data_IF_176600690450
#
_entry.id   IF_176600690450
#
_cell.length_a   1.000
_cell.length_b   1.000
_cell.length_c   1.000
_cell.angle_alpha   90.00
_cell.angle_beta   90.00
_cell.angle_gamma   90.00
#
_symmetry.space_group_name_H-M   'P 1'
#
loop_
_entity.id
_entity.type
_entity.pdbx_description
1 polymer ?
#
# COMPACT_ATOMS: atom_id res chain seq x y z
N UNK A 1 -14.75 -4.98 -16.77
CA UNK A 1 -13.60 -5.21 -16.55
C UNK A 1 -12.97 -4.56 -15.02
N UNK A 2 -12.40 -5.35 -14.58
CA UNK A 2 -12.32 -4.85 -12.51
C UNK A 2 -10.59 -4.00 -12.65
N UNK A 3 -10.77 -3.12 -11.36
CA UNK A 3 -9.38 -2.90 -11.10
C UNK A 3 -9.15 -2.19 -9.52
N UNK A 4 -8.19 -2.96 -9.08
CA UNK A 4 -8.11 -2.41 -7.39
C UNK A 4 -7.09 -1.71 -7.45
N UNK A 5 -6.48 -0.93 -8.44
CA UNK A 5 -5.25 0.03 -8.57
C UNK A 5 -5.34 1.28 -9.27
N UNK A 6 -6.52 1.74 -9.48
CA UNK A 6 -7.26 2.92 -10.35
C UNK A 6 -6.41 4.46 -10.19
N UNK A 7 -6.05 4.50 -8.94
CA UNK A 7 -5.23 5.35 -8.29
C UNK A 7 -4.17 5.44 -9.93
N UNK A 8 -3.58 4.25 -10.07
CA UNK A 8 -2.65 4.16 -11.14
C UNK A 8 -2.76 4.63 -12.34
N UNK A 9 -4.24 4.06 -12.70
CA UNK A 9 -4.51 4.04 -14.45
C UNK A 9 -5.64 5.31 -14.80
N UNK A 10 -6.31 5.52 -13.25
CA UNK A 10 -7.74 6.07 -13.41
C UNK A 10 -7.59 7.89 -12.97
N UNK A 11 -6.88 7.85 -11.34
CA UNK A 11 -6.72 8.61 -11.11
C UNK A 11 -5.70 10.14 -11.08
N UNK A 12 -4.63 9.89 -12.20
CA UNK A 12 -3.50 10.63 -11.88
C UNK A 12 -2.20 10.16 -12.94
N UNK A 13 -1.60 8.59 -12.53
CA UNK A 13 -0.65 8.22 -13.47
C UNK A 13 -0.89 8.58 -14.68
N UNK A 14 -0.73 9.26 -15.87
CA UNK A 14 -0.35 9.36 -17.44
C UNK A 14 0.33 8.48 -17.94
N UNK A 15 1.00 7.54 -17.08
CA UNK A 15 1.82 6.29 -17.66
C UNK A 15 1.04 5.07 -18.04
N UNK A 16 -0.05 4.88 -17.31
CA UNK A 16 -0.95 4.63 -17.78
C UNK A 16 -2.48 4.71 -18.30
N UNK A 17 -2.25 5.80 -19.14
CA UNK A 17 -3.51 6.56 -20.02
C UNK A 17 -2.88 6.63 -21.16
N UNK A 18 -3.18 5.07 -22.09
CA UNK A 18 -2.37 4.60 -22.97
C UNK A 18 -3.24 4.66 -24.23
N UNK A 19 -3.52 4.66 -25.02
CA UNK A 19 -4.26 3.88 -26.33
C UNK A 19 -4.59 2.73 -25.96
N UNK A 20 -3.96 1.86 -25.80
CA UNK A 20 -4.13 0.46 -25.19
C UNK A 20 -5.05 0.31 -24.26
N UNK A 21 -5.89 1.03 -23.49
CA UNK A 21 -6.16 1.36 -21.98
C UNK A 21 -7.48 1.84 -22.64
N UNK A 22 -6.98 3.25 -23.57
CA UNK A 22 -8.64 3.42 -23.73
C UNK A 22 -9.23 2.98 -24.72
N UNK A 23 -8.43 2.25 -25.76
CA UNK A 23 -9.34 1.02 -26.03
C UNK A 23 -10.31 -0.40 -25.78
N UNK A 24 -9.48 -0.34 -24.59
CA UNK A 24 -10.10 -1.90 -23.78
C UNK A 24 -11.58 -0.91 -22.78
N UNK A 25 -11.06 0.22 -22.63
CA UNK A 25 -12.25 1.00 -22.05
C UNK A 25 -13.55 1.15 -22.99
N UNK A 26 -12.93 1.33 -24.02
CA UNK A 26 -13.91 1.47 -25.36
C UNK A 26 -15.04 0.05 -25.49
N UNK A 27 -13.94 -0.92 -25.67
CA UNK A 27 -14.79 -2.16 -26.08
C UNK A 27 -15.24 -2.99 -24.76
N UNK A 28 -15.36 -2.58 -23.51
CA UNK A 28 -16.20 -3.07 -22.64
C UNK A 28 -17.47 -2.57 -22.28
N UNK A 29 -18.55 -3.24 -21.92
CA UNK A 29 -19.92 -2.87 -21.85
C UNK A 29 -19.95 -1.78 -20.51
N UNK A 30 -18.71 -2.05 -19.58
CA UNK A 30 -18.74 -1.59 -18.09
C UNK A 30 -17.56 -1.02 -17.78
N UNK A 31 -17.57 -0.75 -16.51
CA UNK A 31 -16.06 -0.62 -16.02
C UNK A 31 -16.40 -1.22 -14.57
N UNK A 32 -15.63 -2.03 -13.76
CA UNK A 32 -15.85 -2.15 -12.26
C UNK A 32 -14.98 -1.68 -11.30
N UNK A 33 -14.90 -0.70 -10.43
CA UNK A 33 -13.63 -0.22 -9.78
C UNK A 33 -14.21 -1.00 -8.46
N UNK A 34 -12.75 -1.07 -7.99
CA UNK A 34 -12.27 -1.46 -6.40
C UNK A 34 -11.88 -0.78 -5.87
N UNK A 35 -12.26 -0.65 -4.56
CA UNK A 35 -12.07 0.73 -3.68
C UNK A 35 -11.95 0.22 -2.39
N UNK A 36 -10.62 0.66 -1.48
CA UNK A 36 -10.08 -0.14 -0.75
C UNK A 36 -9.90 0.62 0.32
N UNK A 37 -10.43 2.13 0.90
CA UNK A 37 -9.73 3.23 2.14
C UNK A 37 -9.21 2.48 3.35
N UNK A 38 -9.75 0.72 3.55
CA UNK A 38 -8.93 0.29 4.64
C UNK A 38 -7.91 0.13 4.69
N UNK A 39 -7.48 -0.52 3.47
CA UNK A 39 -5.45 -0.70 3.10
C UNK A 39 -5.18 0.47 3.51
N UNK A 40 -5.49 1.93 2.82
CA UNK A 40 -5.31 3.37 2.81
C UNK A 40 -4.97 4.03 4.31
N UNK A 41 -5.71 3.50 5.31
CA UNK A 41 -5.56 3.76 6.76
C UNK A 41 -4.28 3.48 7.45
N UNK A 42 -3.54 2.27 6.94
CA UNK A 42 -2.12 2.01 6.73
C UNK A 42 -0.55 2.58 6.14
N UNK A 43 -1.83 2.45 4.51
CA UNK A 43 -0.24 2.56 3.77
C UNK A 43 -0.13 4.36 3.41
N UNK A 44 -1.50 4.88 3.35
CA UNK A 44 -1.70 6.36 3.06
C UNK A 44 -2.68 7.18 3.80
N UNK A 45 -2.24 7.17 5.07
CA UNK A 45 -3.22 7.60 6.48
C UNK A 45 -3.31 8.93 6.15
N UNK A 46 -3.34 9.74 5.22
CA UNK A 46 -3.77 11.11 5.31
C UNK A 46 -4.96 11.52 5.26
N UNK A 47 -5.88 10.55 5.15
CA UNK A 47 -7.62 10.83 5.60
C UNK A 47 -7.71 10.46 6.91
N UNK A 48 -6.91 9.07 7.50
CA UNK A 48 -7.24 8.49 8.75
C UNK A 48 -6.63 9.22 9.90
N UNK A 49 -7.59 8.78 10.99
CA UNK A 49 -7.12 9.19 12.34
C UNK A 49 -8.25 10.50 12.72
N UNK A 50 -7.81 10.39 13.93
CA UNK A 50 -8.68 12.19 14.71
C UNK A 50 -7.59 13.22 14.20
N UNK A 51 -8.46 14.33 14.14
CA UNK A 51 -8.07 15.37 13.71
C UNK A 51 -7.90 16.48 14.65
N UNK A 52 -7.26 16.95 15.35
CA UNK A 52 -6.82 18.22 16.30
C UNK A 52 -8.09 18.89 16.90
N UNK A 53 -8.95 19.10 15.73
CA UNK A 53 -10.13 19.94 16.30
C UNK A 53 -11.40 19.19 16.41
N UNK A 54 -11.33 17.53 16.51
CA UNK A 54 -12.06 16.41 16.40
C UNK A 54 -11.88 16.28 18.52
N UNK A 55 -10.95 16.38 17.99
CA UNK A 55 -10.62 16.13 19.79
C UNK A 55 -11.16 16.50 21.11
N UNK A 56 -12.17 17.17 21.03
CA UNK A 56 -12.85 17.47 22.31
C UNK A 56 -14.70 17.02 22.30
N UNK A 57 -14.14 15.80 20.82
CA UNK A 57 -15.30 15.28 20.43
C UNK A 57 -15.69 13.41 21.07
N UNK A 58 -17.01 13.36 21.49
CA UNK A 58 -17.15 11.91 22.04
C UNK A 58 -16.12 11.22 21.41
N UNK A 59 -15.82 9.87 21.87
CA UNK A 59 -15.32 8.84 21.13
C UNK A 59 -16.19 8.33 19.90
N UNK A 60 -17.76 8.71 19.98
CA UNK A 60 -18.12 7.78 18.80
C UNK A 60 -18.30 8.60 17.81
N UNK A 61 -18.71 10.16 17.40
CA UNK A 61 -17.95 11.08 16.86
C UNK A 61 -16.90 11.40 16.30
N UNK A 62 -15.91 10.99 16.74
CA UNK A 62 -14.43 10.76 16.94
C UNK A 62 -14.19 9.69 15.54
N UNK A 63 -14.93 8.77 16.09
CA UNK A 63 -15.10 7.35 15.01
C UNK A 63 -15.70 8.01 13.92
N UNK A 64 -16.94 8.26 13.77
CA UNK A 64 -18.04 8.36 12.32
C UNK A 64 -17.24 9.26 11.84
N UNK A 65 -16.77 10.97 12.46
CA UNK A 65 -15.98 11.86 11.71
C UNK A 65 -14.70 11.13 10.53
N UNK A 66 -14.02 10.13 11.15
CA UNK A 66 -12.58 9.11 10.40
C UNK A 66 -13.29 8.12 9.51
N UNK A 67 -14.56 7.89 9.86
CA UNK A 67 -15.33 6.84 9.13
C UNK A 67 -15.94 7.45 7.68
N UNK A 68 -16.27 8.58 7.90
CA UNK A 68 -16.90 9.29 6.52
C UNK A 68 -15.65 10.21 5.93
N UNK A 69 -14.30 10.63 6.17
CA UNK A 69 -13.23 10.48 5.73
C UNK A 69 -12.61 9.47 4.96
N UNK A 70 -13.28 8.55 5.20
CA UNK A 70 -12.68 7.13 4.76
C UNK A 70 -13.80 6.35 3.81
N UNK A 71 -15.08 7.08 3.98
CA UNK A 71 -16.09 7.21 2.45
C UNK A 71 -15.75 8.25 1.69
N UNK A 72 -15.51 9.37 1.69
CA UNK A 72 -14.51 10.22 1.30
C UNK A 72 -13.72 9.67 0.14
N UNK A 73 -12.55 9.01 0.77
CA UNK A 73 -11.60 8.67 0.19
C UNK A 73 -12.03 7.79 -0.83
N UNK A 74 -12.96 6.39 -0.73
CA UNK A 74 -13.15 5.67 -1.47
C UNK A 74 -14.19 6.11 -2.62
N UNK A 75 -14.70 7.54 -3.00
CA UNK A 75 -15.38 8.56 -3.71
C UNK A 75 -13.99 9.23 -4.50
N UNK A 76 -13.37 9.91 -3.78
CA UNK A 76 -12.37 10.94 -4.26
C UNK A 76 -11.77 9.47 -5.53
N UNK A 77 -11.15 8.35 -4.67
CA UNK A 77 -10.47 6.93 -5.24
C UNK A 77 -12.04 6.85 -7.10
N UNK A 78 -12.96 6.87 -6.78
CA UNK A 78 -13.99 6.51 -7.71
C UNK A 78 -13.89 7.84 -8.65
N UNK A 79 -13.66 8.78 -8.39
CA UNK A 79 -13.99 10.14 -9.47
C UNK A 79 -12.81 9.74 -9.80
N UNK A 80 -12.07 9.89 -10.01
CA UNK A 80 -10.42 10.09 -10.28
C UNK A 80 -10.49 9.50 -11.53
N UNK A 81 -10.65 7.60 -11.43
CA UNK A 81 -11.58 6.78 -12.13
C UNK A 81 -11.96 7.17 -13.16
N UNK A 82 -13.29 8.05 -12.84
CA UNK A 82 -14.54 7.89 -13.58
C UNK A 82 -14.17 9.34 -14.34
N UNK A 83 -13.39 10.24 -13.96
CA UNK A 83 -12.68 11.27 -14.82
C UNK A 83 -12.05 10.93 -15.93
N UNK A 84 -10.99 10.14 -15.93
CA UNK A 84 -10.01 9.55 -17.07
C UNK A 84 -10.97 8.67 -18.01
N UNK A 85 -12.27 7.69 -17.45
CA UNK A 85 -13.22 6.58 -18.17
C UNK A 85 -14.19 8.02 -19.11
N UNK A 86 -14.01 8.98 -18.45
CA UNK A 86 -15.65 9.64 -19.21
C UNK A 86 -14.39 10.78 -20.26
N UNK A 87 -13.20 10.91 -20.16
CA UNK A 87 -12.40 11.38 -21.41
C UNK A 87 -12.25 10.60 -22.51
N UNK A 88 -12.36 9.21 -22.12
CA UNK A 88 -12.24 8.00 -23.36
C UNK A 88 -13.75 8.08 -23.64
N UNK A 89 -15.08 7.64 -22.71
CA UNK A 89 -16.11 7.55 -22.86
C UNK A 89 -16.98 7.78 -22.18
N UNK A 90 -17.83 9.09 -22.64
CA UNK A 90 -18.49 10.04 -21.58
C UNK A 90 -19.66 9.05 -21.30
N UNK A 91 -20.29 8.05 -21.74
CA UNK A 91 -21.14 7.29 -21.67
C UNK A 91 -21.41 5.91 -21.17
N UNK A 92 -19.70 5.94 -20.82
CA UNK A 92 -18.95 4.10 -19.95
C UNK A 92 -19.72 4.05 -19.13
N UNK A 93 -20.86 3.30 -18.54
CA UNK A 93 -21.41 2.86 -17.09
C UNK A 93 -20.13 2.54 -16.29
N UNK A 94 -20.39 2.92 -15.25
CA UNK A 94 -19.12 2.34 -13.59
C UNK A 94 -20.11 1.99 -12.69
N UNK A 95 -19.47 1.12 -12.23
CA UNK A 95 -19.50 0.71 -10.72
C UNK A 95 -19.04 0.03 -10.16
N UNK A 96 -19.18 0.09 -8.27
CA UNK A 96 -18.03 -0.25 -7.52
C UNK A 96 -18.67 -2.09 -7.65
N UNK A 97 -17.33 -2.78 -7.93
CA UNK A 97 -17.23 -3.69 -8.11
C UNK A 97 -16.56 -4.85 -6.42
N UNK A 98 -15.97 -3.71 -6.25
CA UNK A 98 -15.60 -4.33 -4.49
C UNK A 98 -15.20 -2.96 -3.87
N UNK A 99 -15.79 -2.94 -2.66
CA UNK A 99 -15.11 -2.35 -1.45
C UNK A 99 -15.64 -3.05 -0.12
N UNK A 100 -15.21 -3.15 0.75
CA UNK A 100 -14.98 -3.30 2.23
C UNK A 100 -14.32 -2.98 2.93
N UNK A 101 -14.24 -3.20 4.47
CA UNK A 101 -14.00 -2.81 5.79
C UNK A 101 -13.47 -4.67 6.52
N UNK A 102 -12.30 -4.62 6.98
CA UNK A 102 -12.50 -5.68 7.80
C UNK A 102 -12.64 -5.61 9.16
N UNK A 103 -12.95 -6.60 10.16
CA UNK A 103 -13.27 -6.41 11.37
C UNK A 103 -12.35 -6.71 12.37
N UNK A 104 -11.67 -7.97 11.86
CA UNK A 104 -10.10 -8.34 12.42
C UNK A 104 -9.05 -7.75 11.71
N UNK A 105 -7.94 -7.51 12.40
CA UNK A 105 -6.57 -7.38 11.53
C UNK A 105 -5.50 -7.57 12.79
N UNK A 106 -4.30 -8.17 11.57
CA UNK A 106 -3.01 -8.33 13.01
C UNK A 106 -2.54 -6.67 13.28
N UNK A 107 -0.85 -6.69 13.18
CA UNK A 107 -0.51 -5.37 13.65
C UNK A 107 -0.75 -4.62 12.35
N UNK A 108 -0.59 -3.95 11.12
CA UNK A 108 -0.70 -2.99 10.53
C UNK A 108 -2.33 -2.45 10.97
N UNK A 109 -3.63 -3.01 10.94
CA UNK A 109 -5.07 -2.39 11.33
C UNK A 109 -5.05 -2.62 12.75
N UNK A 110 -4.85 -3.58 13.53
CA UNK A 110 -5.20 -3.81 14.59
C UNK A 110 -4.40 -2.81 16.03
N UNK A 111 -4.49 -3.22 16.58
CA UNK A 111 -4.01 -2.41 18.05
C UNK A 111 -3.01 -1.63 17.99
N UNK A 112 -1.92 -2.24 17.29
CA UNK A 112 -0.47 -2.00 17.24
C UNK A 112 -0.16 -0.60 15.82
N UNK A 113 -1.20 -0.68 14.91
CA UNK A 113 -1.05 -0.24 13.89
C UNK A 113 -2.08 1.12 13.34
N UNK A 114 -2.74 0.98 12.87
CA UNK A 114 -4.23 1.83 12.43
C UNK A 114 -5.30 2.15 13.25
N UNK A 115 -5.40 0.80 13.71
CA UNK A 115 -6.22 1.05 14.52
C UNK A 115 -8.03 1.04 13.64
N UNK A 116 -8.03 0.56 12.35
CA UNK A 116 -9.02 0.55 11.27
C UNK A 116 -10.18 -0.50 11.93
N UNK A 117 -8.87 -2.38 11.58
CA UNK A 117 -10.15 -2.70 12.21
C UNK A 117 -11.09 -3.36 13.07
N UNK A 118 -12.66 -3.21 13.26
CA UNK A 118 -13.48 -3.59 14.38
C UNK A 118 -14.19 -3.68 13.91
N UNK A 119 -15.92 -4.63 14.10
CA UNK A 119 -17.18 -4.56 13.50
C UNK A 119 -18.18 -3.28 13.68
N UNK A 120 -17.24 -2.00 14.43
CA UNK A 120 -18.29 -0.94 14.31
C UNK A 120 -17.96 -0.44 12.95
N UNK A 121 -16.78 -0.21 12.72
CA UNK A 121 -15.85 0.60 11.51
C UNK A 121 -16.43 -0.41 10.34
N UNK A 122 -16.64 -1.66 10.09
CA UNK A 122 -17.20 -2.72 9.30
C UNK A 122 -18.33 -1.97 9.10
N UNK A 123 -19.34 -1.92 10.50
CA UNK A 123 -20.84 -1.70 9.72
C UNK A 123 -20.90 0.08 9.59
N UNK A 124 -20.19 0.79 9.97
CA UNK A 124 -19.95 2.43 9.41
C UNK A 124 -19.60 2.65 8.03
N UNK A 125 -18.75 1.52 7.68
CA UNK A 125 -18.44 1.83 6.28
C UNK A 125 -19.39 1.12 5.38
N UNK A 126 -19.87 -0.03 5.37
CA UNK A 126 -21.00 -0.62 5.11
C UNK A 126 -22.47 0.40 4.75
N UNK A 127 -22.56 0.88 5.92
CA UNK A 127 -23.82 1.62 5.85
C UNK A 127 -23.40 2.91 4.69
N UNK A 128 -22.10 3.84 4.65
CA UNK A 128 -22.07 4.76 4.35
C UNK A 128 -21.68 4.42 2.48
N UNK A 129 -21.38 3.75 2.20
CA UNK A 129 -20.90 3.10 0.80
C UNK A 129 -22.22 2.53 0.28
N UNK A 130 -23.55 1.75 0.71
CA UNK A 130 -24.43 1.59 0.43
C UNK A 130 -25.29 3.31 0.35
N UNK A 131 -25.52 4.05 1.39
CA UNK A 131 -26.17 5.08 1.22
C UNK A 131 -25.61 6.03 0.14
N UNK A 132 -24.02 5.72 0.03
CA UNK A 132 -23.83 6.68 -1.21
C UNK A 132 -24.12 6.19 -2.99
N UNK A 133 -23.65 4.64 -2.90
CA UNK A 133 -24.64 4.13 -3.96
C UNK A 133 -25.78 4.35 -4.50
N UNK A 134 -26.45 4.35 -3.10
CA UNK A 134 -28.32 4.89 -3.87
C UNK A 134 -28.47 5.93 -3.74
N UNK A 135 -27.64 6.70 -3.22
CA UNK A 135 -28.03 8.33 -3.99
C UNK A 135 -27.24 8.72 -5.41
N UNK A 136 -26.20 8.33 -5.51
CA UNK A 136 -25.74 7.78 -7.24
C UNK A 136 -25.77 7.31 -7.53
N UNK A 137 -27.23 6.44 -7.43
CA UNK A 137 -27.43 5.29 -8.67
C UNK A 137 -27.21 4.39 -9.14
N UNK A 138 -25.78 4.17 -8.44
CA UNK A 138 -25.18 2.91 -8.37
C UNK A 138 -25.19 1.93 -7.59
N UNK A 139 -24.49 0.77 -8.61
CA UNK A 139 -24.37 -0.85 -7.71
C UNK A 139 -22.76 -0.92 -6.75
N UNK A 140 -23.38 -0.70 -6.10
CA UNK A 140 -22.15 -1.18 -5.00
C UNK A 140 -22.02 -2.28 -4.63
N UNK A 141 -20.95 -3.39 -4.79
CA UNK A 141 -20.52 -4.97 -4.28
C UNK A 141 -19.43 -4.69 -3.21
N UNK A 142 -20.35 -4.94 -1.77
CA UNK A 142 -19.54 -5.54 -0.93
C UNK A 142 -18.71 -6.51 -0.90
N UNK A 143 -17.26 -6.57 -0.55
CA UNK A 143 -16.65 -7.49 -0.13
C UNK A 143 -16.73 -7.49 1.42
N UNK A 144 -16.96 -9.04 2.00
CA UNK A 144 -17.52 -10.19 1.38
C UNK A 144 -18.86 -10.58 2.32
N UNK A 145 -19.62 -11.73 1.76
CA UNK A 145 -21.00 -12.06 2.90
C UNK A 145 -19.87 -12.76 3.85
N UNK A 146 -18.77 -13.62 3.43
CA UNK A 146 -18.03 -14.64 4.49
C UNK A 146 -16.68 -14.02 4.92
N UNK A 147 -16.14 -14.89 5.44
CA UNK A 147 -15.08 -14.29 6.45
C UNK A 147 -14.40 -15.64 4.65
N UNK A 148 -13.10 -15.38 4.83
CA UNK A 148 -12.17 -16.13 3.74
C UNK A 148 -11.02 -16.83 3.71
N UNK A 149 -10.97 -17.36 4.80
CA UNK A 149 -9.22 -17.79 5.80
C UNK A 149 -8.34 -18.09 4.80
N UNK A 150 -8.02 -17.94 4.05
CA UNK A 150 -7.29 -18.73 2.54
C UNK A 150 -6.35 -17.65 1.98
N UNK A 151 -6.84 -16.57 2.00
CA UNK A 151 -6.71 -15.56 2.12
C UNK A 151 -5.22 -14.76 2.23
N UNK A 152 -4.61 -14.92 4.05
CA UNK A 152 -3.87 -14.49 4.43
C UNK A 152 -3.38 -15.97 5.26
N UNK A 153 -3.34 -17.02 4.42
CA UNK A 153 -3.21 -19.04 4.90
C UNK A 153 -2.19 -18.57 6.11
N UNK A 154 -1.29 -18.02 6.23
CA UNK A 154 -0.31 -17.96 6.98
C UNK A 154 -0.75 -17.34 8.15
N UNK A 155 -1.35 -16.70 8.72
CA UNK A 155 -1.82 -15.93 9.69
C UNK A 155 -3.40 -15.67 9.57
N UNK A 156 -4.11 -15.85 11.18
CA UNK A 156 -5.53 -16.33 11.48
C UNK A 156 -5.80 -14.63 11.37
N UNK A 157 -5.08 -13.84 12.00
CA UNK A 157 -5.73 -12.62 12.40
C UNK A 157 -5.51 -11.55 11.27
N UNK A 158 -4.93 -11.91 9.53
CA UNK A 158 -4.60 -11.44 9.17
C UNK A 158 -5.87 -10.77 8.26
N UNK A 159 -6.11 -9.36 7.68
CA UNK A 159 -7.11 -8.59 7.13
C UNK A 159 -8.09 -9.09 6.35
N UNK A 160 -7.21 -10.19 5.26
CA UNK A 160 -7.97 -10.53 4.09
C UNK A 160 -8.92 -11.50 4.63
N UNK A 161 -8.28 -12.38 5.74
CA UNK A 161 -9.10 -13.52 6.10
C UNK A 161 -10.69 -12.98 6.93
N UNK A 162 -10.98 -11.54 7.17
CA UNK A 162 -11.91 -11.33 7.93
C UNK A 162 -12.89 -9.96 7.17
N UNK A 163 -12.76 -9.60 5.80
CA UNK A 163 -13.80 -8.92 5.40
C UNK A 163 -15.42 -9.23 5.11
N UNK A 164 -15.35 -10.44 5.39
CA UNK A 164 -16.85 -11.12 5.68
C UNK A 164 -17.82 -10.54 6.53
N UNK A 165 -18.61 -10.46 6.35
CA UNK A 165 -20.23 -10.09 7.19
C UNK A 165 -20.76 -10.82 8.08
N UNK A 166 -20.08 -12.36 8.06
CA UNK A 166 -20.69 -13.33 8.21
C UNK A 166 -19.09 -14.39 8.89
N UNK A 167 -18.56 -14.48 10.21
CA UNK A 167 -17.33 -15.45 10.11
C UNK A 167 -18.07 -16.55 9.96
N UNK A 168 -16.99 -17.64 9.83
CA UNK A 168 -17.21 -19.19 9.49
C UNK A 168 -17.43 -19.83 10.50
N UNK A 169 -17.42 -19.46 11.95
CA UNK A 169 -17.45 -19.85 12.74
C UNK A 169 -19.45 -20.06 13.26
N UNK A 170 -20.26 -19.31 11.65
CA UNK A 170 -21.41 -18.94 11.94
C UNK A 170 -22.01 -17.37 12.69
N UNK A 171 -20.90 -16.67 12.68
CA UNK A 171 -21.24 -15.84 13.79
C UNK A 171 -21.35 -14.56 12.70
N UNK A 172 -22.91 -13.76 12.49
CA UNK A 172 -23.51 -12.59 11.83
C UNK A 172 -22.56 -11.55 12.88
N UNK A 173 -21.67 -11.14 12.10
CA UNK A 173 -21.22 -9.49 12.93
C UNK A 173 -21.92 -7.97 12.87
N UNK A 174 -21.46 -7.30 13.12
CA UNK A 174 -22.41 -6.31 14.11
C UNK A 174 -23.25 -5.43 12.93
N UNK A 175 -22.35 -5.37 11.70
CA UNK A 175 -23.11 -4.69 10.27
C UNK A 175 -24.64 -5.43 10.04
N UNK A 176 -24.75 -6.96 10.30
CA UNK A 176 -26.06 -7.48 10.04
C UNK A 176 -26.62 -7.85 11.33
N UNK A 177 -26.59 -6.75 12.40
CA UNK A 177 -27.30 -7.08 13.36
C UNK A 177 -28.58 -7.04 13.78
N UNK A 178 -29.17 -5.59 12.85
CA UNK A 178 -30.40 -5.04 12.75
C UNK A 178 -31.49 -6.55 12.02
N UNK A 179 -30.49 -6.45 10.68
CA UNK A 179 -31.42 -7.64 9.82
C UNK A 179 -31.51 -9.27 10.26
N UNK A 180 -30.36 -9.78 11.21
CA UNK A 180 -30.69 -10.52 12.24
C UNK A 180 -31.87 -10.67 13.17
N UNK A 181 -32.20 -9.45 13.84
CA UNK A 181 -33.49 -8.90 14.75
C UNK A 181 -34.53 -8.95 14.44
N UNK A 182 -34.54 -8.93 12.75
CA UNK A 182 -35.76 -8.65 12.17
C UNK A 182 -36.12 -10.19 11.46
N UNK A 183 -35.03 -11.17 11.65
CA UNK A 183 -35.59 -12.21 11.12
C UNK A 183 -35.25 -13.00 10.05
N UNK A 184 -34.43 -11.91 9.16
CA UNK A 184 -33.76 -11.97 7.75
C UNK A 184 -32.71 -13.71 8.14
N UNK A 185 -32.18 -14.41 9.00
CA UNK A 185 -31.73 -15.65 8.81
C UNK A 185 -32.42 -16.64 9.73
N UNK A 186 -33.81 -16.41 9.60
CA UNK A 186 -34.41 -17.57 10.68
C UNK A 186 -35.17 -18.82 9.98
N UNK A 187 -34.48 -19.54 10.28
CA UNK A 187 -34.37 -21.23 10.10
C UNK A 187 -32.83 -21.18 9.08
N UNK A 188 -32.03 -20.28 8.64
CA UNK A 188 -30.82 -20.69 8.08
C UNK A 188 -29.84 -20.94 8.76
N UNK A 189 -29.50 -22.15 8.12
CA UNK A 189 -27.96 -22.57 8.99
C UNK A 189 -26.84 -23.09 8.08
N UNK A 190 -25.61 -22.91 8.62
CA UNK A 190 -25.13 -23.65 8.13
C UNK A 190 -23.74 -24.35 8.68
N UNK A 191 -23.26 -25.63 7.96
CA UNK A 191 -23.20 -26.80 8.32
C UNK A 191 -23.96 -27.70 9.69
N UNK A 192 -25.35 -27.57 9.36
CA UNK A 192 -26.23 -27.47 10.15
C UNK A 192 -26.59 -26.99 11.72
N UNK A 193 -26.00 -26.25 11.91
CA UNK A 193 -25.86 -24.96 13.27
C UNK A 193 -26.63 -24.16 12.62
N UNK A 194 -27.29 -23.21 13.52
CA UNK A 194 -27.85 -22.16 13.40
C UNK A 194 -26.65 -20.45 13.18
N UNK A 195 -27.04 -19.34 12.91
CA UNK A 195 -26.33 -18.48 12.82
C UNK A 195 -26.68 -17.74 14.09
N UNK A 196 -25.76 -16.92 14.76
CA UNK A 196 -25.74 -16.29 16.00
C UNK A 196 -24.83 -15.19 16.00
N UNK A 197 -25.21 -13.99 16.98
CA UNK A 197 -25.08 -12.68 16.54
C UNK A 197 -23.60 -12.98 17.41
N UNK A 198 -22.43 -12.13 16.46
CA UNK A 198 -21.05 -11.66 17.82
C UNK A 198 -21.35 -11.42 18.74
N UNK A 199 -20.35 -11.47 19.64
CA UNK A 199 -20.20 -11.15 21.09
C UNK A 199 -21.70 -11.42 21.70
N UNK A 200 -22.12 -12.75 21.47
CA UNK A 200 -23.27 -13.31 22.09
C UNK A 200 -24.50 -12.18 22.11
N UNK A 201 -24.54 -11.28 20.86
CA UNK A 201 -25.58 -10.11 20.92
C UNK A 201 -25.54 -9.33 21.90
N UNK A 202 -24.25 -8.77 22.67
CA UNK A 202 -23.74 -8.27 23.67
C UNK A 202 -23.41 -6.89 23.56
N UNK A 203 -23.89 -5.74 23.07
CA UNK A 203 -23.65 -4.75 22.31
C UNK A 203 -22.40 -4.05 23.20
N UNK A 204 -22.16 -4.30 24.63
CA UNK A 204 -21.81 -3.35 25.67
C UNK A 204 -20.46 -4.33 25.36
N UNK A 205 -20.32 -5.55 25.41
CA UNK A 205 -18.81 -6.19 25.18
C UNK A 205 -18.40 -5.64 23.82
N UNK A 206 -19.28 -5.84 22.47
CA UNK A 206 -18.65 -5.28 21.57
C UNK A 206 -18.11 -4.01 21.33
N UNK A 207 -18.91 -2.41 21.81
CA UNK A 207 -18.16 -1.52 22.22
C UNK A 207 -16.96 -0.90 23.08
N UNK A 208 -16.73 -2.19 23.63
CA UNK A 208 -15.46 -2.79 24.60
C UNK A 208 -14.54 -2.48 23.25
N UNK A 209 -14.32 -3.74 22.37
CA UNK A 209 -13.56 -4.13 21.29
C UNK A 209 -13.27 -2.84 20.50
N UNK A 210 -14.01 -2.20 20.34
CA UNK A 210 -13.88 -0.90 19.14
C UNK A 210 -12.58 -0.45 19.57
N UNK A 211 -11.48 -0.20 18.48
CA UNK A 211 -10.31 0.62 18.82
C UNK A 211 -10.60 2.00 18.56
N UNK A 212 -10.14 3.15 19.17
CA UNK A 212 -10.12 4.24 18.94
C UNK A 212 -9.36 4.68 17.99
N UNK A 213 -9.62 5.20 16.91
CA UNK A 213 -8.64 5.94 15.63
C UNK A 213 -7.30 7.15 16.50
N UNK A 214 -6.03 6.41 16.15
CA UNK A 214 -5.24 7.36 16.26
C UNK A 214 -5.15 8.52 16.42
N UNK A 215 -4.77 9.82 17.11
CA UNK A 215 -5.10 11.23 17.16
C UNK A 215 -3.75 11.80 16.42
N UNK A 216 -4.21 12.28 15.03
CA UNK A 216 -3.34 12.54 14.37
C UNK A 216 -2.07 13.59 14.68
N UNK A 217 -2.63 14.09 16.23
CA UNK A 217 -1.81 15.14 16.84
C UNK A 217 -0.52 14.23 17.57
N UNK A 218 -0.57 13.18 17.90
CA UNK A 218 0.50 12.27 18.40
C UNK A 218 1.21 10.86 17.37
N UNK A 219 0.42 10.96 16.43
CA UNK A 219 0.97 9.82 15.39
C UNK A 219 2.42 10.50 15.29
N UNK A 220 3.29 9.59 14.79
CA UNK A 220 4.82 10.32 14.98
C UNK A 220 3.82 10.80 13.14
N UNK A 221 4.47 12.01 12.84
CA UNK A 221 4.41 12.61 11.82
C UNK A 221 5.00 11.70 10.89
N UNK A 222 5.08 10.96 10.38
CA UNK A 222 5.75 11.22 8.96
C UNK A 222 5.74 11.80 8.20
N UNK A 223 6.76 12.63 8.03
CA UNK A 223 6.74 13.60 6.94
C UNK A 223 6.27 13.27 5.63
N UNK A 224 4.92 13.89 5.71
CA UNK A 224 4.24 14.03 4.25
C UNK A 224 5.38 14.73 3.78
N UNK A 225 6.27 14.50 3.47
CA UNK A 225 6.94 15.88 1.89
C UNK A 225 5.70 15.60 1.33
N UNK A 226 4.93 17.00 1.84
CA UNK A 226 4.10 18.33 0.95
C UNK A 226 5.36 18.00 -0.22
N UNK A 227 4.86 17.42 -1.20
CA UNK A 227 5.80 17.52 -2.66
C UNK A 227 5.51 19.29 -3.53
N UNK A 228 6.42 19.83 -2.98
CA UNK A 228 6.50 20.87 -3.40
C UNK A 228 6.85 21.09 -5.02
N UNK A 229 5.90 20.40 -5.91
CA UNK A 229 5.77 20.11 -7.50
C UNK A 229 6.85 21.19 -8.47
N UNK A 230 7.10 22.84 -7.12
CA UNK A 230 8.21 23.73 -7.73
C UNK A 230 9.82 23.43 -6.96
N UNK A 231 9.68 22.25 -5.86
CA UNK A 231 10.55 22.13 -5.72
C UNK A 231 11.91 21.58 -6.36
N UNK A 232 12.87 22.97 -6.54
CA UNK A 232 14.03 22.61 -7.42
C UNK A 232 15.16 21.80 -6.58
N UNK A 233 15.64 20.30 -7.57
CA UNK A 233 17.03 19.79 -6.61
C UNK A 233 18.03 20.90 -6.40
N UNK A 234 18.70 20.59 -5.43
CA UNK A 234 19.83 21.31 -4.90
C UNK A 234 21.17 21.39 -5.65
N UNK A 235 22.61 22.15 -6.25
CA UNK A 235 23.62 21.51 -6.10
C UNK A 235 24.18 20.28 -6.61
N UNK A 236 25.17 20.13 -7.53
CA UNK A 236 25.05 18.78 -7.77
C UNK A 236 26.35 18.49 -6.53
N UNK A 237 26.22 17.26 -5.99
CA UNK A 237 26.68 16.38 -5.00
C UNK A 237 28.67 16.40 -5.37
N UNK A 238 29.01 17.17 -4.50
CA UNK A 238 30.69 17.19 -4.88
C UNK A 238 31.21 16.32 -4.16
N UNK A 239 31.64 15.04 -4.40
CA UNK A 239 32.05 14.31 -3.69
C UNK A 239 32.47 13.23 -4.76
N UNK A 240 33.78 12.54 -4.34
CA UNK A 240 34.24 10.96 -5.79
C UNK A 240 33.02 9.96 -5.36
N UNK A 241 32.13 10.23 -4.37
CA UNK A 241 31.26 9.28 -3.70
C UNK A 241 30.23 9.87 -2.75
N UNK A 242 29.49 8.58 -3.44
CA UNK A 242 28.09 8.77 -2.32
C UNK A 242 28.15 7.70 -1.02
N UNK A 243 28.18 7.61 0.04
CA UNK A 243 27.54 6.37 0.74
C UNK A 243 27.17 6.40 1.54
N UNK A 244 26.63 5.34 2.18
CA UNK A 244 25.50 4.93 2.67
C UNK A 244 25.68 4.12 3.84
N UNK A 245 26.19 4.35 5.31
CA UNK A 245 26.83 3.92 6.51
C UNK A 245 24.76 3.80 7.10
N UNK A 246 25.12 2.06 7.47
CA UNK A 246 24.32 1.27 7.64
C UNK A 246 24.14 0.75 9.84
N UNK A 247 23.33 1.36 10.78
CA UNK A 247 23.41 1.14 12.07
C UNK A 247 22.24 0.36 11.78
N UNK A 248 22.53 -0.60 12.91
CA UNK A 248 21.26 -1.72 13.36
C UNK A 248 20.56 -0.72 13.68
N UNK A 249 20.74 0.20 14.94
CA UNK A 249 19.45 0.55 15.27
C UNK A 249 18.40 1.94 14.67
N UNK A 250 19.13 1.78 12.89
CA UNK A 250 18.28 2.26 11.98
C UNK A 250 17.26 1.68 11.44
N UNK A 251 17.40 0.25 11.75
CA UNK A 251 16.35 -0.17 10.92
C UNK A 251 15.15 0.05 10.79
N UNK A 252 14.38 0.13 9.66
CA UNK A 252 13.29 0.90 9.69
C UNK A 252 12.70 2.50 10.68
N UNK A 253 14.14 2.64 9.97
CA UNK A 253 14.10 4.13 10.50
C UNK A 253 14.92 5.22 9.17
N UNK A 254 15.18 6.19 9.95
CA UNK A 254 16.22 7.05 8.73
C UNK A 254 17.72 6.52 9.32
N UNK A 255 17.93 6.52 7.55
CA UNK A 255 19.73 5.83 7.97
C UNK A 255 20.52 7.16 7.34
N UNK A 256 21.75 7.27 8.05
CA UNK A 256 22.39 7.99 8.23
C UNK A 256 23.53 8.08 6.59
N UNK A 257 23.94 9.17 6.04
CA UNK A 257 24.88 8.79 5.03
C UNK A 257 26.04 10.21 5.26
N UNK A 258 27.50 9.32 5.46
CA UNK A 258 28.54 9.70 5.37
C UNK A 258 28.77 11.10 4.33
N UNK A 259 28.11 11.11 3.34
CA UNK A 259 27.80 12.69 2.19
C UNK A 259 27.05 12.41 1.61
N UNK A 260 25.95 13.11 1.22
CA UNK A 260 25.85 14.64 1.92
C UNK A 260 24.80 14.07 3.18
N UNK A 261 24.53 14.78 4.21
CA UNK A 261 23.84 14.58 5.34
C UNK A 261 22.30 14.31 5.57
N UNK A 262 21.90 13.65 4.30
CA UNK A 262 20.93 13.73 4.88
C UNK A 262 20.48 12.02 4.94
N UNK A 263 19.23 12.40 5.31
CA UNK A 263 18.22 11.19 5.55
C UNK A 263 17.76 10.06 4.71
N UNK A 264 18.22 8.31 4.93
CA UNK A 264 17.97 8.13 3.49
C UNK A 264 17.24 6.90 4.78
N UNK A 265 15.97 5.90 4.02
CA UNK A 265 15.12 4.75 4.65
C UNK A 265 14.67 4.07 3.65
N UNK A 266 15.24 3.05 4.33
CA UNK A 266 14.76 1.54 3.93
C UNK A 266 13.65 1.34 3.83
N UNK A 267 12.85 1.00 2.79
CA UNK A 267 11.09 0.94 2.36
C UNK A 267 11.21 -0.41 1.97
N UNK A 268 10.74 -1.19 2.53
CA UNK A 268 9.77 -2.67 1.60
C UNK A 268 8.49 -2.11 1.27
N UNK A 269 8.28 -1.86 -0.29
CA UNK A 269 7.25 -1.76 -1.28
C UNK A 269 5.86 -2.71 -1.28
N UNK A 270 5.04 -2.03 0.12
CA UNK A 270 3.52 -3.08 -0.28
C UNK A 270 3.74 -3.87 0.71
N UNK A 271 4.70 -3.86 1.90
CA UNK A 271 5.03 -5.29 2.47
C UNK A 271 5.16 -6.46 2.04
N UNK A 272 5.89 -6.31 0.46
CA UNK A 272 6.10 -8.01 -0.27
C UNK A 272 7.07 -8.62 -0.05
N UNK A 273 8.18 -7.66 0.87
CA UNK A 273 9.32 -8.24 1.42
C UNK A 273 9.53 -7.76 2.91
N UNK A 274 10.32 -8.77 3.65
CA UNK A 274 11.04 -8.21 4.82
C UNK A 274 12.22 -8.08 4.64
N UNK A 275 12.71 -7.07 5.75
CA UNK A 275 13.68 -6.56 5.96
C UNK A 275 14.58 -6.25 7.19
N UNK A 276 15.61 -6.80 7.25
CA UNK A 276 16.58 -7.18 8.93
C UNK A 276 17.79 -6.61 8.76
N UNK A 277 18.23 -5.94 9.86
CA UNK A 277 19.71 -6.05 9.57
C UNK A 277 20.20 -7.34 11.23
N UNK A 278 20.98 -7.43 10.24
CA UNK A 278 21.31 -8.40 11.32
C UNK A 278 22.74 -8.11 12.24
N UNK A 279 22.94 -8.80 13.07
CA UNK A 279 24.17 -7.94 13.92
C UNK A 279 25.35 -7.93 13.36
N UNK A 280 26.34 -8.19 12.21
CA UNK A 280 26.80 -8.10 11.27
C UNK A 280 26.63 -6.57 10.13
N UNK A 281 26.00 -5.92 10.36
CA UNK A 281 25.64 -4.67 9.89
C UNK A 281 24.98 -5.18 8.24
N UNK A 282 24.32 -6.25 7.93
CA UNK A 282 24.03 -6.90 6.82
C UNK A 282 22.46 -6.72 6.88
N UNK A 283 21.88 -6.11 5.54
CA UNK A 283 20.89 -5.82 5.20
C UNK A 283 20.29 -7.35 4.86
N UNK A 284 19.44 -7.99 5.19
CA UNK A 284 19.05 -9.35 5.16
C UNK A 284 17.89 -9.17 4.20
N UNK A 285 17.18 -9.48 3.35
CA UNK A 285 15.40 -9.06 2.39
C UNK A 285 14.89 -10.69 2.47
N UNK A 286 14.57 -11.18 2.52
CA UNK A 286 13.35 -12.05 2.32
C UNK A 286 12.05 -11.49 1.84
N UNK A 287 12.55 -12.48 0.24
CA UNK A 287 10.77 -11.23 -0.10
C UNK A 287 9.87 -12.59 0.52
N UNK A 288 8.72 -11.85 -0.37
CA UNK A 288 7.72 -12.52 0.04
C UNK A 288 7.01 -13.38 -0.98
N UNK A 289 6.15 -14.48 -0.82
CA UNK A 289 4.90 -14.96 -1.64
C UNK A 289 3.97 -14.67 -2.25
N UNK A 290 4.01 -13.56 -2.64
CA UNK A 290 2.99 -13.17 -3.99
C UNK A 290 3.86 -13.08 -5.33
N UNK A 291 3.06 -11.94 -6.26
CA UNK A 291 3.49 -12.63 -7.33
C UNK A 291 4.90 -11.40 -7.74
N UNK A 292 5.43 -10.47 -6.99
CA UNK A 292 6.14 -9.69 -6.82
C UNK A 292 6.71 -8.85 -5.70
N UNK A 293 7.80 -8.81 -5.33
CA UNK A 293 8.46 -7.93 -4.26
C UNK A 293 9.47 -6.46 -4.48
N UNK A 294 9.63 -5.94 -3.77
CA UNK A 294 10.13 -5.08 -3.68
C UNK A 294 10.36 -3.82 -2.73
N UNK A 295 11.62 -3.15 -2.80
CA UNK A 295 11.97 -2.27 -1.69
C UNK A 295 13.04 -1.43 -2.53
N UNK A 296 13.13 0.15 -1.97
CA UNK A 296 14.30 1.16 -1.80
C UNK A 296 14.85 1.75 -0.57
N UNK A 297 15.45 1.86 -0.86
CA UNK A 297 16.64 2.83 -0.08
C UNK A 297 16.70 4.56 -0.45
N UNK A 298 15.64 4.94 -0.06
CA UNK A 298 14.79 7.04 -0.59
C UNK A 298 15.36 7.48 0.24
N UNK A 299 15.15 8.82 -0.05
CA UNK A 299 15.59 9.87 0.48
C UNK A 299 14.26 10.70 0.73
N UNK A 300 14.49 11.34 2.57
CA UNK A 300 13.24 11.96 2.95
C UNK A 300 13.61 13.19 2.88
N UNK A 301 12.84 14.02 1.78
CA UNK A 301 13.23 15.17 1.58
C UNK A 301 12.23 15.52 0.21
N UNK A 302 11.75 17.11 0.38
CA UNK A 302 10.94 17.89 -1.10
C UNK A 302 11.04 17.57 -2.02
N UNK A 303 12.47 17.03 -2.30
CA UNK A 303 13.49 17.02 -3.08
C UNK A 303 14.27 15.48 -3.03
N UNK A 304 14.66 15.17 -4.45
CA UNK A 304 15.84 13.78 -4.11
C UNK A 304 17.28 14.72 -4.27
N UNK A 305 18.26 14.05 -4.30
CA UNK A 305 19.39 14.74 -4.48
C UNK A 305 19.99 14.69 -5.81
N UNK A 306 20.72 15.41 -6.39
CA UNK A 306 21.38 16.16 -7.55
C UNK A 306 22.99 15.32 -7.61
N UNK A 307 22.69 13.80 -8.39
CA UNK A 307 24.01 13.57 -8.04
C UNK A 307 24.00 13.26 -9.80
N UNK A 308 23.99 14.18 -10.31
CA UNK A 308 24.99 14.28 -11.39
C UNK A 308 25.94 14.15 -11.70
N UNK A 309 27.10 14.18 -10.71
CA UNK A 309 28.22 14.53 -10.34
C UNK A 309 28.83 12.57 -10.54
N UNK A 310 27.69 11.96 -10.38
CA UNK A 310 28.25 10.30 -10.48
C UNK A 310 27.68 9.51 -11.69
N UNK A 311 27.21 10.21 -13.00
CA UNK A 311 26.88 10.13 -14.09
C UNK A 311 27.86 9.35 -15.09
N UNK A 312 29.01 9.21 -14.99
CA UNK A 312 29.67 8.16 -15.31
C UNK A 312 30.64 7.30 -14.07
N UNK A 313 30.10 7.42 -13.35
CA UNK A 313 30.31 6.94 -11.97
C UNK A 313 29.68 5.01 -12.16
N UNK A 314 29.98 4.61 -10.76
CA UNK A 314 29.36 3.18 -10.55
C UNK A 314 28.21 3.21 -9.22
N UNK A 315 27.59 1.93 -9.29
CA UNK A 315 27.13 1.75 -8.11
C UNK A 315 27.46 0.64 -7.88
N UNK A 316 27.78 0.28 -6.38
CA UNK A 316 28.82 -0.36 -5.87
C UNK A 316 28.25 -0.95 -4.70
N UNK A 317 28.26 -2.56 -4.65
CA UNK A 317 27.48 -3.43 -3.73
C UNK A 317 28.42 -4.16 -3.53
N UNK A 318 28.15 -4.77 -2.13
CA UNK A 318 28.23 -6.71 -2.14
C UNK A 318 27.08 -6.68 -1.26
N UNK A 319 27.34 -8.30 -1.89
CA UNK A 319 25.93 -9.27 -1.97
C UNK A 319 25.91 -10.48 -2.29
N UNK A 320 24.86 -11.04 -1.51
CA UNK A 320 25.32 -12.73 -2.23
C UNK A 320 23.43 -12.79 -1.49
N UNK A 321 23.31 -14.54 -1.90
CA UNK A 321 21.60 -14.70 -1.96
C UNK A 321 21.75 -16.16 -3.45
N UNK A 322 20.48 -16.42 -3.27
CA UNK A 322 19.75 -17.34 -4.25
C UNK A 322 20.53 -17.01 -5.68
N UNK A 323 21.31 -18.11 -6.74
CA UNK A 323 21.45 -17.36 -7.64
C UNK A 323 20.62 -17.49 -9.15
N UNK A 324 19.47 -18.15 -8.66
CA UNK A 324 18.33 -18.32 -9.19
C UNK A 324 17.21 -16.99 -9.00
N UNK A 325 17.54 -16.27 -8.35
CA UNK A 325 16.67 -15.31 -8.11
C UNK A 325 16.90 -13.82 -9.45
N UNK A 326 15.60 -13.48 -10.09
CA UNK A 326 15.34 -12.32 -10.81
C UNK A 326 15.03 -11.49 -9.93
N UNK A 327 15.98 -10.25 -10.62
CA UNK A 327 15.02 -9.03 -9.77
C UNK A 327 16.09 -8.08 -10.38
N UNK A 328 15.39 -6.96 -10.49
CA UNK A 328 15.94 -5.39 -11.03
C UNK A 328 16.89 -4.71 -10.24
N UNK A 329 17.76 -4.05 -9.92
CA UNK A 329 18.79 -2.80 -9.24
C UNK A 329 18.81 -1.72 -10.02
N UNK A 330 18.35 -0.95 -9.52
CA UNK A 330 18.78 0.80 -9.86
C UNK A 330 18.33 1.61 -8.84
N UNK A 331 18.12 2.85 -9.47
CA UNK A 331 17.57 3.85 -9.26
C UNK A 331 16.38 4.53 -9.58
N UNK A 332 15.56 5.28 -8.54
CA UNK A 332 14.63 6.24 -9.00
C UNK A 332 14.56 8.16 -8.83
N UNK A 333 14.37 8.30 -9.79
CA UNK A 333 14.02 9.89 -10.25
C UNK A 333 12.92 10.28 -10.14
N UNK A 334 12.75 11.36 -9.94
CA UNK A 334 11.15 11.94 -9.43
C UNK A 334 10.98 11.56 -8.36
N UNK A 335 8.95 11.82 -8.21
CA UNK A 335 8.45 11.13 -6.41
C UNK A 335 7.21 10.17 -7.61
N UNK A 336 6.69 9.75 -6.58
CA UNK A 336 5.66 8.78 -7.39
C UNK A 336 4.39 9.42 -6.75
N UNK A 337 4.32 10.63 -6.27
CA UNK A 337 3.46 11.33 -5.65
C UNK A 337 2.85 13.04 -6.47
N UNK A 338 4.15 12.68 -7.75
CA UNK A 338 3.75 14.43 -8.91
C UNK A 338 3.54 13.45 -10.01
N UNK A 339 3.85 11.96 -9.86
CA UNK A 339 3.34 11.38 -11.13
C UNK A 339 4.66 11.58 -12.47
N UNK A 340 5.87 11.56 -11.70
CA UNK A 340 7.35 11.80 -12.69
C UNK A 340 8.24 10.95 -11.86
N UNK A 341 7.95 9.96 -11.51
CA UNK A 341 8.63 8.76 -10.73
C UNK A 341 9.20 7.97 -11.96
N UNK A 342 10.72 7.92 -12.28
CA UNK A 342 11.19 6.87 -13.72
C UNK A 342 12.15 6.38 -12.67
N UNK A 343 12.22 4.49 -13.39
CA UNK A 343 12.76 3.33 -12.89
C UNK A 343 13.80 3.77 -13.87
N UNK A 344 15.12 3.60 -13.43
CA UNK A 344 16.20 3.44 -13.98
C UNK A 344 17.35 2.34 -13.43
N UNK A 345 16.89 1.16 -14.23
CA UNK A 345 17.66 -0.19 -13.64
C UNK A 345 18.26 -1.10 -14.66
N UNK A 346 18.79 -2.16 -14.06
CA UNK A 346 19.41 -3.45 -14.95
C UNK A 346 18.93 -4.84 -14.31
N UNK A 347 18.85 -5.90 -14.96
CA UNK A 347 18.25 -7.00 -14.82
C UNK A 347 19.19 -7.96 -14.29
N UNK A 348 19.22 -8.32 -12.76
CA UNK A 348 20.06 -9.80 -12.26
C UNK A 348 19.27 -10.68 -12.57
N UNK A 349 20.20 -11.97 -12.68
CA UNK A 349 19.53 -13.36 -12.69
C UNK A 349 20.20 -14.38 -13.50
N UNK A 350 19.72 -15.83 -13.39
CA UNK A 350 20.92 -16.75 -14.11
C UNK A 350 21.38 -16.60 -15.62
N UNK A 351 20.33 -16.19 -16.39
CA UNK A 351 20.86 -15.66 -17.64
C UNK A 351 21.13 -14.61 -17.99
N UNK A 352 21.92 -13.79 -17.33
CA UNK A 352 22.03 -11.92 -17.07
C UNK A 352 23.07 -12.33 -17.19
N UNK A 353 24.28 -11.06 -17.85
CA UNK A 353 25.61 -10.82 -17.04
C UNK A 353 26.03 -10.40 -15.77
N UNK A 354 24.78 -10.36 -14.88
CA UNK A 354 25.16 -10.25 -13.32
C UNK A 354 24.13 -10.87 -13.01
N UNK A 355 24.29 -12.21 -11.77
CA UNK A 355 23.79 -13.28 -10.74
C UNK A 355 23.99 -12.70 -9.71
N UNK A 356 23.32 -12.90 -8.69
CA UNK A 356 24.03 -13.66 -7.03
C UNK A 356 24.27 -14.61 -7.29
N UNK A 357 25.49 -15.22 -5.76
CA UNK A 357 26.08 -16.35 -5.83
C UNK A 357 25.62 -16.38 -4.34
N UNK A 358 26.67 -17.09 -4.00
CA UNK A 358 25.85 -17.85 -2.56
C UNK A 358 26.47 -17.33 -1.14
N UNK A 359 28.20 -17.11 -2.24
CA UNK A 359 29.19 -16.20 -1.38
C UNK A 359 29.03 -14.56 -1.75
N UNK A 360 29.44 -13.80 -0.26
CA UNK A 360 29.64 -13.16 -0.72
C UNK A 360 30.56 -12.16 -1.94
N UNK A 361 29.73 -11.09 -2.83
CA UNK A 361 30.30 -10.91 -4.16
C UNK A 361 30.32 -9.13 -4.01
N UNK A 362 31.33 -8.71 -4.90
CA UNK A 362 31.13 -7.31 -4.82
C UNK A 362 30.83 -7.57 -6.67
N UNK A 363 29.86 -6.42 -6.59
CA UNK A 363 29.30 -5.90 -7.96
C UNK A 363 29.80 -4.41 -8.20
N UNK A 364 30.03 -4.24 -9.31
CA UNK A 364 30.58 -2.79 -9.56
C UNK A 364 29.68 -2.72 -10.85
N UNK A 365 29.08 -1.66 -10.93
CA UNK A 365 27.42 -1.58 -12.04
C UNK A 365 27.67 -0.19 -12.40
N UNK A 366 28.12 0.30 -13.86
CA UNK A 366 28.16 1.00 -14.47
C UNK A 366 27.16 1.77 -14.59
N UNK A 367 27.11 3.36 -14.23
CA UNK A 367 25.20 4.09 -14.28
C UNK A 367 25.25 4.11 -16.48
N UNK A 368 26.17 3.82 -16.34
CA UNK A 368 25.84 3.76 -18.47
C UNK A 368 25.01 2.55 -18.58
N UNK A 369 25.17 1.51 -17.38
CA UNK A 369 23.87 0.22 -18.16
C UNK A 369 22.86 0.58 -17.25
N UNK A 370 22.07 1.25 -16.46
CA UNK A 370 21.13 1.60 -15.94
C UNK A 370 20.66 3.09 -16.48
N UNK A 371 21.68 4.14 -17.50
CA UNK A 371 21.11 5.36 -17.51
C UNK A 371 20.64 4.99 -19.11
N UNK A 372 20.39 3.90 -19.98
CA UNK A 372 19.83 3.97 -21.20
C UNK A 372 18.48 4.54 -21.33
N UNK A 373 17.82 5.52 -20.59
CA UNK A 373 16.45 6.21 -20.73
C UNK A 373 16.24 7.75 -20.52
N UNK A 374 17.74 8.33 -20.41
CA UNK A 374 17.25 9.64 -20.27
C UNK A 374 17.21 9.89 -18.60
N UNK A 375 17.84 9.14 -18.24
CA UNK A 375 17.73 9.02 -16.01
C UNK A 375 18.22 10.54 -16.05
N UNK A 376 17.25 11.38 -15.57
CA UNK A 376 17.88 13.09 -14.87
C UNK A 376 18.26 12.43 -13.18
N UNK A 377 19.28 12.40 -13.45
CA UNK A 377 20.56 12.66 -11.91
C UNK A 377 19.94 13.65 -10.93
N UNK A 378 19.58 14.61 -11.99
CA UNK A 378 19.10 16.23 -11.09
C UNK A 378 18.27 15.51 -9.78
N UNK A 379 17.76 14.98 -9.83
CA UNK A 379 16.32 14.39 -8.64
C UNK A 379 16.35 12.79 -8.56
N UNK A 380 17.40 12.82 -8.06
CA UNK A 380 17.30 10.78 -7.46
C UNK A 380 16.56 11.33 -6.08
N UNK A 381 15.51 10.25 -6.23
CA UNK A 381 14.78 9.94 -4.81
C UNK A 381 14.72 8.90 -4.15
N UNK A 382 15.22 7.48 -4.86
CA UNK A 382 15.67 6.53 -3.86
C UNK A 382 17.05 6.29 -4.87
N UNK A 383 18.26 6.20 -4.16
CA UNK A 383 19.56 6.15 -4.43
C UNK A 383 20.14 4.70 -5.00
N UNK A 384 18.70 3.49 -4.26
CA UNK A 384 18.55 1.88 -4.51
C UNK A 384 17.65 1.67 -4.39
N UNK A 385 17.21 0.80 -5.84
CA UNK A 385 15.84 -0.28 -5.48
C UNK A 385 16.22 -1.41 -5.70
N UNK A 386 15.40 -2.39 -5.52
CA UNK A 386 15.37 -3.74 -5.82
C UNK A 386 14.20 -3.81 -6.22
N UNK A 387 13.66 -4.83 -7.10
CA UNK A 387 11.82 -5.44 -7.50
C UNK A 387 12.15 -6.66 -8.20
N UNK A 388 12.08 -7.58 -8.08
CA UNK A 388 11.71 -8.91 -8.54
C UNK A 388 10.16 -9.50 -9.10
N UNK A 389 9.85 -10.82 -9.60
CA UNK A 389 9.33 -11.69 -9.19
C UNK A 389 9.22 -12.37 -8.24
N UNK A 390 8.19 -12.79 -7.06
CA UNK A 390 8.30 -13.40 -6.18
C UNK A 390 8.68 -15.00 -6.54
N UNK A 391 9.58 -15.78 -6.03
CA UNK A 391 10.13 -17.20 -6.51
C UNK A 391 8.22 -18.08 -5.54
N UNK A 392 8.60 -19.20 -6.04
CA UNK A 392 7.27 -19.60 -5.76
C UNK A 392 7.62 -20.42 -4.36
N UNK A 393 8.78 -19.86 -3.33
CA UNK A 393 9.14 -19.99 -1.83
C UNK A 393 9.87 -19.23 -1.56
N UNK A 394 9.67 -18.62 -0.69
CA UNK A 394 10.54 -17.32 -0.12
C UNK A 394 12.16 -17.93 -0.05
N UNK A 395 12.50 -16.49 -0.79
CA UNK A 395 14.28 -16.48 -1.20
C UNK A 395 14.85 -15.25 0.13
N UNK A 396 16.17 -15.78 0.13
CA UNK A 396 16.73 -14.54 1.05
C UNK A 396 17.73 -14.06 0.21
N UNK A 397 17.99 -12.91 -0.13
CA UNK A 397 19.05 -11.99 -0.82
C UNK A 397 19.99 -11.66 0.75
#
# INVERSE_FOLDING_TARGET
>A
TSSDNFESWGGGDKVYQTEDLASVITAVDYVSLHTYPFHDSHYDPVFWGVLAEEESLSQAEQIEATMLRAKQRAISQYQGAADYIASVDPEKPIHIGETGWASIAGSSYGVTGSHAADELKEKLYYQHMRDWGSEAGMSVFYFSIFDEQWKDAGEASGSENHFGLIALDNTVKYTLWDEFDQGAFDGLTRNGKPLTKSFGGNKKALMKSVLQPPYKSKMPRRKITTINENAVPGEPVSADFYIVTLDESLLGTDLNTTYPSNTLKITPWEGTCNIIMTAEDVIEITTGTGDWWGNSLGIESETGENLTSFKSGHIILEMRGDPKLKFEIGYQTGHYLANNQVNNSMKFGPKRDHKLEKNWKYYKIPMSKITERNADLTNVTNVIYLKGDSPDEKTKM
#
